data_IF_137929226313
#
_entry.id   IF_137929226313
#
_cell.length_a   1.000
_cell.length_b   1.000
_cell.length_c   1.000
_cell.angle_alpha   90.00
_cell.angle_beta   90.00
_cell.angle_gamma   90.00
#
_symmetry.space_group_name_H-M   'P 1'
#
loop_
_entity.id
_entity.type
_entity.pdbx_description
1 polymer ?
#
# COMPACT_ATOMS: atom_id res chain seq x y z
N UNK A 1 -9.44 -7.48 -24.32
CA UNK A 1 -8.88 -6.72 -23.25
C UNK A 1 -7.38 -5.93 -24.33
N UNK A 2 -7.84 -4.55 -23.96
CA UNK A 2 -6.38 -4.37 -24.75
C UNK A 2 -5.34 -3.61 -23.34
N UNK A 3 -3.69 -3.55 -23.87
CA UNK A 3 -2.31 -3.25 -22.76
C UNK A 3 -3.18 -2.44 -22.24
N UNK A 4 -3.55 -1.62 -21.74
CA UNK A 4 -3.65 -0.59 -20.60
C UNK A 4 -4.44 -1.18 -20.09
N UNK A 5 -5.54 -1.63 -20.30
CA UNK A 5 -6.42 -2.75 -19.70
C UNK A 5 -6.09 -3.74 -18.72
N UNK A 6 -5.02 -4.50 -19.12
CA UNK A 6 -4.23 -5.84 -18.37
C UNK A 6 -2.83 -5.21 -17.79
N UNK A 7 -2.58 -4.24 -17.97
CA UNK A 7 -1.77 -3.74 -17.13
C UNK A 7 -2.57 -2.79 -15.93
N UNK A 8 -3.63 -2.51 -16.11
CA UNK A 8 -4.37 -1.72 -15.20
C UNK A 8 -4.74 -2.88 -14.09
N UNK A 9 -5.29 -3.67 -14.42
CA UNK A 9 -5.21 -5.14 -14.08
C UNK A 9 -4.29 -5.83 -13.36
N UNK A 10 -3.44 -5.95 -14.06
CA UNK A 10 -1.72 -6.33 -13.16
C UNK A 10 -1.78 -5.07 -11.69
N UNK A 11 -1.63 -3.99 -11.92
CA UNK A 11 -1.85 -2.91 -11.05
C UNK A 11 -2.66 -3.49 -10.20
N UNK A 12 -3.84 -3.76 -9.93
CA UNK A 12 -5.03 -4.17 -8.60
C UNK A 12 -4.62 -4.97 -8.45
N UNK A 13 -3.88 -6.35 -9.27
CA UNK A 13 -3.59 -7.44 -8.69
C UNK A 13 -2.14 -7.37 -7.17
N UNK A 14 -1.61 -6.35 -7.63
CA UNK A 14 0.02 -5.99 -7.10
C UNK A 14 -0.57 -5.36 -6.12
N UNK A 15 -1.58 -4.51 -5.93
CA UNK A 15 -1.75 -4.10 -4.48
C UNK A 15 -3.25 -4.59 -3.77
N UNK A 16 -3.29 -5.51 -3.98
CA UNK A 16 -4.36 -6.47 -2.99
C UNK A 16 -3.09 -7.13 -2.10
N UNK A 17 -2.15 -7.70 -2.09
CA UNK A 17 -1.68 -8.03 -0.69
C UNK A 17 -1.04 -7.09 0.41
N UNK A 18 -0.67 -5.94 -0.76
CA UNK A 18 -0.34 -4.70 0.38
C UNK A 18 -1.51 -3.94 1.08
N UNK A 19 -2.85 -3.92 1.07
CA UNK A 19 -4.40 -4.02 1.47
C UNK A 19 -4.18 -4.82 3.05
N UNK A 20 -3.58 -5.84 2.11
CA UNK A 20 -3.79 -6.86 3.35
C UNK A 20 -2.89 -6.84 4.65
N UNK A 21 -1.92 -6.86 4.41
CA UNK A 21 -0.98 -5.84 5.20
C UNK A 21 -1.19 -4.64 5.95
N UNK A 22 -1.46 -4.02 5.42
CA UNK A 22 -1.66 -2.39 6.16
C UNK A 22 -2.93 -2.76 6.70
N UNK A 23 -3.82 -3.88 6.62
CA UNK A 23 -4.87 -4.13 7.46
C UNK A 23 -4.63 -4.80 8.63
N UNK A 24 -3.60 -5.80 8.15
CA UNK A 24 -2.62 -6.75 9.63
C UNK A 24 -1.98 -5.59 10.26
N UNK A 25 -1.07 -4.91 9.69
CA UNK A 25 -0.59 -3.83 10.41
C UNK A 25 -1.05 -2.97 11.57
N UNK A 26 -2.42 -2.45 10.80
CA UNK A 26 -3.72 -2.25 11.72
C UNK A 26 -3.67 -2.39 12.86
N UNK A 27 -4.29 -3.68 12.74
CA UNK A 27 -5.23 -4.49 13.72
C UNK A 27 -3.74 -4.89 15.18
N UNK A 28 -2.65 -5.40 14.69
CA UNK A 28 -1.64 -5.64 15.58
C UNK A 28 -0.90 -4.48 15.81
N UNK A 29 -1.14 -3.69 15.58
CA UNK A 29 -0.63 -2.51 16.06
C UNK A 29 0.85 -1.77 15.91
N UNK A 30 1.30 -2.62 14.93
CA UNK A 30 2.71 -2.29 14.58
C UNK A 30 3.07 -2.40 13.02
N UNK A 31 3.29 -0.91 12.87
CA UNK A 31 3.82 -0.78 10.74
C UNK A 31 4.81 -1.12 10.62
N UNK A 32 5.17 -1.63 9.26
CA UNK A 32 6.43 -1.05 8.45
C UNK A 32 6.01 -0.10 7.72
N UNK A 33 7.17 0.67 7.29
CA UNK A 33 6.89 1.93 6.36
C UNK A 33 7.62 1.27 4.98
N UNK A 34 6.95 0.87 4.18
CA UNK A 34 6.98 0.14 2.81
C UNK A 34 7.77 1.37 1.87
N UNK A 35 8.27 2.12 2.33
CA UNK A 35 9.24 3.06 1.13
C UNK A 35 10.72 2.52 1.34
N UNK A 36 11.07 1.80 2.57
CA UNK A 36 12.28 1.99 2.54
C UNK A 36 12.54 0.49 2.90
N UNK A 37 12.81 -0.24 2.14
CA UNK A 37 12.73 -1.62 2.59
C UNK A 37 14.59 -1.83 2.08
N UNK A 38 15.06 -1.46 2.88
CA UNK A 38 16.70 -2.03 3.09
C UNK A 38 16.46 -3.40 4.25
N UNK A 39 16.24 -4.55 3.55
CA UNK A 39 15.80 -5.69 4.69
C UNK A 39 16.87 -5.57 6.01
N UNK A 40 18.21 -5.35 5.95
CA UNK A 40 18.66 -4.87 7.34
C UNK A 40 18.38 -4.13 8.40
N UNK A 41 17.17 -3.21 8.12
CA UNK A 41 16.72 -2.30 9.30
C UNK A 41 15.65 -1.71 9.02
N UNK A 42 14.25 -2.89 9.10
CA UNK A 42 13.31 -2.29 8.63
C UNK A 42 12.56 -1.23 9.64
N UNK A 43 12.34 -0.17 8.92
CA UNK A 43 11.68 1.18 10.09
C UNK A 43 10.24 0.36 10.06
N UNK A 44 10.06 0.39 11.88
CA UNK A 44 8.71 -0.39 12.47
C UNK A 44 8.29 0.78 13.31
N UNK A 45 7.14 0.96 13.44
CA UNK A 45 6.45 2.13 14.63
C UNK A 45 5.32 1.04 14.84
N UNK A 46 5.28 1.01 16.45
CA UNK A 46 4.34 0.61 17.52
C UNK A 46 3.14 1.58 17.75
N UNK A 47 1.97 1.34 17.60
CA UNK A 47 0.93 2.54 18.46
C UNK A 47 0.96 2.42 19.72
N UNK A 48 1.93 1.76 20.55
CA UNK A 48 1.86 1.89 22.00
C UNK A 48 3.08 2.40 22.32
N UNK A 49 3.99 3.05 21.53
CA UNK A 49 5.51 3.41 21.99
C UNK A 49 5.42 4.81 21.18
N UNK A 50 4.87 5.15 20.26
CA UNK A 50 4.68 6.22 19.06
C UNK A 50 3.84 6.28 18.11
N UNK A 51 2.59 6.49 19.10
CA UNK A 51 1.41 6.65 17.76
C UNK A 51 1.53 7.60 16.95
N UNK A 52 2.38 8.44 16.71
CA UNK A 52 2.29 9.73 15.97
C UNK A 52 3.32 8.73 14.65
N UNK A 53 3.84 8.26 14.99
CA UNK A 53 5.21 7.24 13.73
C UNK A 53 4.22 6.25 12.95
N UNK A 54 3.51 5.65 13.99
CA UNK A 54 2.33 5.01 13.75
C UNK A 54 1.21 5.50 12.57
N UNK A 55 0.80 6.41 12.80
CA UNK A 55 -0.20 6.47 12.09
C UNK A 55 0.19 7.27 10.73
N UNK A 56 1.40 7.84 10.87
CA UNK A 56 1.88 8.45 9.82
C UNK A 56 2.80 7.05 8.49
N UNK A 57 3.19 6.23 9.50
CA UNK A 57 3.69 5.04 8.47
C UNK A 57 2.26 4.07 7.58
N UNK A 58 1.47 4.35 8.35
CA UNK A 58 0.17 3.32 8.35
C UNK A 58 -0.09 4.45 7.04
N UNK A 59 -0.96 5.57 7.42
CA UNK A 59 -1.43 6.69 6.33
C UNK A 59 -0.56 6.38 5.23
N UNK A 60 0.60 6.69 4.95
CA UNK A 60 1.62 6.71 3.91
C UNK A 60 1.75 5.26 3.32
N UNK A 61 1.19 4.36 3.87
CA UNK A 61 0.97 3.06 3.48
C UNK A 61 -0.35 2.87 2.60
N UNK A 62 -0.84 2.65 2.84
CA UNK A 62 -2.58 3.51 2.48
C UNK A 62 -3.04 4.57 1.55
N UNK A 63 -2.15 5.70 1.58
CA UNK A 63 -2.22 6.29 0.04
C UNK A 63 -1.46 5.44 -0.66
N UNK A 64 -0.11 5.19 -0.60
CA UNK A 64 0.42 4.06 -1.94
C UNK A 64 -0.64 3.16 -2.84
N UNK A 65 -1.51 2.51 -1.56
CA UNK A 65 -2.57 1.80 -2.39
C UNK A 65 -3.56 2.32 -2.91
N UNK A 66 -4.32 3.62 -2.39
CA UNK A 66 -5.05 4.07 -3.23
C UNK A 66 -4.48 5.08 -4.28
N UNK A 67 -3.57 5.43 -4.50
CA UNK A 67 -2.77 5.92 -5.74
C UNK A 67 -2.61 4.35 -6.91
N UNK A 68 -2.27 3.57 -6.66
CA UNK A 68 -2.02 2.37 -7.34
C UNK A 68 -3.58 2.16 -8.00
N UNK A 69 -4.49 1.82 -6.62
CA UNK A 69 -5.76 1.58 -7.39
C UNK A 69 -6.24 2.14 -8.02
N UNK A 70 -6.26 3.63 -8.19
CA UNK A 70 -6.69 4.85 -8.24
C UNK A 70 -6.24 4.83 -9.98
N UNK A 71 -5.16 4.51 -10.17
CA UNK A 71 -4.20 4.17 -11.76
C UNK A 71 -4.69 3.08 -11.87
N UNK A 72 -4.79 1.90 -11.43
CA UNK A 72 -5.04 0.77 -12.04
C UNK A 72 -6.79 0.81 -12.69
N UNK A 73 -7.73 1.62 -12.09
CA UNK A 73 -8.97 2.08 -12.06
C UNK A 73 -8.92 2.95 -13.47
N UNK A 74 -8.09 4.13 -13.54
CA UNK A 74 -7.86 4.87 -14.93
C UNK A 74 -7.55 4.60 -16.07
N UNK A 75 -6.45 3.38 -16.10
CA UNK A 75 -6.27 2.06 -17.22
C UNK A 75 -7.05 1.91 -17.70
N UNK A 76 -7.86 1.02 -16.79
CA UNK A 76 -8.98 0.18 -17.02
C UNK A 76 -10.02 0.90 -18.17
N UNK A 77 -10.98 2.11 -16.87
CA UNK A 77 -11.98 2.50 -17.09
C UNK A 77 -11.79 4.11 -18.45
N UNK A 78 -10.81 4.96 -18.38
CA UNK A 78 -10.56 6.19 -19.20
C UNK A 78 -9.82 5.66 -20.11
N UNK A 79 -8.36 4.89 -20.12
CA UNK A 79 -7.99 4.51 -21.38
C UNK A 79 -7.71 2.86 -21.32
N UNK A 80 -8.63 2.70 -22.05
CA UNK A 80 -8.76 0.99 -22.51
C UNK A 80 -7.81 0.73 -23.75
#
# INVERSE_FOLDING_TARGET
>A
MNDSGLVGMLLILATLPGLLWAWNDYRSGNVRLMLFSRMRSPVRARREIDPQRFWAYLGFNILLFALMLAGGLYLILVKP
#
